data_IF_065293106925
#
_entry.id   IF_065293106925
#
_cell.length_a   1.000
_cell.length_b   1.000
_cell.length_c   1.000
_cell.angle_alpha   90.00
_cell.angle_beta   90.00
_cell.angle_gamma   90.00
#
_symmetry.space_group_name_H-M   'P 1'
#
loop_
_entity.id
_entity.type
_entity.pdbx_description
1 polymer ?
#
# COMPACT_ATOMS: atom_id res chain seq x y z
N UNK A 1 -10.25 -2.27 -3.48
CA UNK A 1 -9.64 -2.23 -2.52
C UNK A 1 -8.46 -2.94 -2.09
N UNK A 2 -7.48 -2.80 -1.55
CA UNK A 2 -6.30 -2.92 -1.17
C UNK A 2 -6.45 -3.50 0.70
N UNK A 3 -6.07 -4.71 1.16
CA UNK A 3 -5.83 -5.09 2.07
C UNK A 3 -4.04 -5.02 2.42
N UNK A 4 -4.36 -4.13 3.97
CA UNK A 4 -2.70 -3.86 4.52
C UNK A 4 -3.34 -3.60 5.65
N UNK A 5 -1.99 -5.10 6.28
CA UNK A 5 -2.74 -5.72 8.20
C UNK A 5 -4.22 -5.64 7.75
N UNK A 6 -4.72 -5.65 8.80
CA UNK A 6 -6.20 -5.71 8.90
C UNK A 6 -7.32 -4.41 8.22
N UNK A 7 -6.53 -3.47 7.49
CA UNK A 7 -7.47 -2.61 7.21
C UNK A 7 -7.45 -2.62 5.58
N UNK A 8 -8.55 -2.41 5.17
CA UNK A 8 -9.10 -2.88 3.40
C UNK A 8 -9.28 -0.66 3.13
N UNK A 9 -8.58 -0.70 2.42
CA UNK A 9 -8.42 0.65 1.71
C UNK A 9 -8.73 1.03 0.06
N UNK A 10 -9.57 2.12 -0.20
CA UNK A 10 -9.59 2.28 -1.64
C UNK A 10 -8.29 2.26 -2.47
N UNK A 11 -8.19 1.82 -3.32
CA UNK A 11 -7.21 2.08 -4.30
C UNK A 11 -7.08 4.07 -4.96
N UNK A 12 -8.12 4.00 -4.81
CA UNK A 12 -7.81 5.60 -4.98
C UNK A 12 -7.69 6.56 -4.50
N UNK A 13 -7.27 6.32 -2.95
CA UNK A 13 -6.84 7.22 -2.44
C UNK A 13 -5.93 7.64 -2.33
N UNK A 14 -4.77 6.14 -2.45
CA UNK A 14 -3.70 5.97 -2.15
C UNK A 14 -2.78 6.42 -3.38
N UNK A 15 -2.28 7.13 -2.79
CA UNK A 15 -0.58 8.32 -3.70
C UNK A 15 -0.03 7.51 -4.03
N UNK A 16 1.13 6.68 -2.57
CA UNK A 16 2.05 6.12 -2.74
C UNK A 16 2.24 4.98 -1.50
N UNK A 17 2.97 3.48 -1.66
CA UNK A 17 3.17 2.73 -0.78
C UNK A 17 4.64 2.62 -0.25
N UNK A 18 4.98 2.75 0.63
CA UNK A 18 6.56 3.16 1.02
C UNK A 18 6.79 1.69 2.08
N UNK A 19 8.40 0.86 1.86
CA UNK A 19 8.39 0.24 3.36
C UNK A 19 10.01 0.88 4.05
N UNK A 20 9.37 1.27 5.38
CA UNK A 20 10.90 1.66 5.89
C UNK A 20 10.69 1.16 7.06
N UNK A 21 12.16 0.22 7.18
CA UNK A 21 12.38 -0.72 8.38
C UNK A 21 11.23 -1.61 8.55
N UNK A 22 10.32 -2.36 9.60
CA UNK A 22 9.39 -2.83 10.02
C UNK A 22 7.97 -2.05 9.50
N UNK A 23 8.09 -1.35 8.73
CA UNK A 23 6.77 -0.58 9.23
C UNK A 23 6.85 -0.18 7.53
N UNK A 24 5.26 -0.63 6.90
CA UNK A 24 4.81 0.16 5.99
C UNK A 24 4.10 1.12 5.97
N UNK A 25 4.71 2.43 4.86
CA UNK A 25 3.89 3.41 5.05
C UNK A 25 2.69 3.23 3.75
N UNK A 26 1.58 4.15 3.84
CA UNK A 26 1.00 4.66 3.38
C UNK A 26 0.31 6.23 3.24
N UNK A 27 0.87 6.37 1.85
CA UNK A 27 0.72 8.11 1.82
C UNK A 27 -0.83 8.29 0.66
N UNK A 28 -1.59 8.95 1.19
CA UNK A 28 -3.00 9.25 0.51
C UNK A 28 -2.56 10.28 -0.22
N UNK A 29 -3.66 11.01 -1.38
CA UNK A 29 -3.86 11.74 -1.91
C UNK A 29 -3.74 13.48 -1.28
N UNK A 30 -4.40 13.47 0.40
CA UNK A 30 -4.48 14.53 1.11
C UNK A 30 -3.31 14.44 1.84
N UNK A 31 -2.27 13.78 1.45
CA UNK A 31 -1.11 14.38 2.30
C UNK A 31 -0.76 13.17 3.67
N UNK A 32 -2.20 12.46 4.26
CA UNK A 32 -2.21 11.87 5.38
C UNK A 32 -1.42 10.77 5.32
N UNK A 33 -0.71 9.97 6.07
CA UNK A 33 -0.08 8.95 5.95
C UNK A 33 -0.84 8.03 7.16
N UNK A 34 -0.99 6.35 7.27
CA UNK A 34 -0.87 5.26 7.31
C UNK A 34 0.21 4.44 7.28
N UNK A 35 0.53 4.43 8.97
CA UNK A 35 1.67 3.65 9.24
C UNK A 35 0.79 2.26 9.81
N UNK A 36 1.63 1.45 9.37
CA UNK A 36 1.57 -0.36 9.73
C UNK A 36 3.01 -0.84 9.96
N UNK A 37 2.98 -1.26 11.30
CA UNK A 37 4.31 -1.74 12.26
C UNK A 37 3.79 -3.21 11.90
N UNK A 38 4.92 -4.16 11.10
CA UNK A 38 5.16 -5.54 11.81
C UNK A 38 6.40 -5.39 12.70
N UNK A 39 5.89 -7.11 13.21
CA UNK A 39 6.71 -7.45 14.30
C UNK A 39 8.43 -8.00 13.46
N UNK A 40 8.36 -7.86 12.59
CA UNK A 40 9.77 -8.51 11.95
C UNK A 40 9.51 -7.78 10.19
N UNK A 41 11.11 -7.83 10.41
CA UNK A 41 11.04 -7.01 8.78
C UNK A 41 10.52 -7.99 7.58
N UNK A 42 10.61 -9.13 7.94
CA UNK A 42 10.69 -10.04 7.00
C UNK A 42 8.94 -10.04 6.99
N UNK A 43 7.74 -10.07 7.78
CA UNK A 43 6.57 -9.75 7.47
C UNK A 43 6.03 -8.70 7.08
N UNK A 44 7.00 -7.36 7.17
CA UNK A 44 6.88 -5.82 6.61
C UNK A 44 7.32 -6.22 4.63
N UNK A 45 8.17 -6.66 4.67
CA UNK A 45 8.51 -7.09 3.46
C UNK A 45 7.55 -8.02 2.55
N UNK A 46 7.33 -8.91 2.83
CA UNK A 46 5.90 -10.02 2.51
C UNK A 46 4.52 -8.84 2.57
N UNK A 47 4.10 -8.32 3.36
CA UNK A 47 2.73 -7.56 2.93
C UNK A 47 3.05 -6.51 1.76
N UNK A 48 4.28 -5.75 2.16
CA UNK A 48 4.81 -4.70 0.73
C UNK A 48 4.16 -4.78 -0.25
N UNK A 49 5.59 -6.10 -0.45
CA UNK A 49 5.34 -7.15 -1.58
C UNK A 49 3.64 -7.25 -1.91
N UNK A 50 2.99 -7.82 -1.49
CA UNK A 50 1.68 -8.11 -1.92
C UNK A 50 0.61 -6.69 -2.17
N UNK A 51 0.96 -6.05 -1.30
CA UNK A 51 0.05 -4.77 -1.10
C UNK A 51 0.57 -3.64 -3.03
N UNK A 52 1.87 -3.38 -3.03
CA UNK A 52 2.64 -2.93 -4.08
C UNK A 52 2.65 -3.78 -5.17
N UNK A 53 2.32 -4.76 -5.38
CA UNK A 53 1.81 -5.86 -6.33
C UNK A 53 0.67 -5.21 -6.74
N UNK A 54 -0.36 -5.57 -5.91
CA UNK A 54 -1.82 -5.04 -6.19
C UNK A 54 -2.31 -3.73 -6.33
N UNK A 55 -1.76 -2.55 -5.90
CA UNK A 55 -1.38 -1.12 -6.62
C UNK A 55 -1.03 -1.27 -7.78
N UNK A 56 0.09 -1.93 -8.38
CA UNK A 56 0.88 -1.26 -9.54
C UNK A 56 -0.61 -1.97 -10.69
N UNK A 57 -1.32 -3.42 -10.54
CA UNK A 57 -1.97 -3.88 -11.02
C UNK A 57 -3.06 -2.67 -11.36
N UNK A 58 -3.89 -2.21 -10.48
CA UNK A 58 -4.73 -1.48 -10.19
C UNK A 58 -4.73 0.15 -10.98
N UNK A 59 -3.49 0.70 -10.62
CA UNK A 59 -2.88 1.43 -11.43
C UNK A 59 -2.56 1.61 -13.09
N UNK A 60 -2.30 0.64 -13.73
CA UNK A 60 -2.00 -0.21 -14.98
C UNK A 60 -3.44 -0.06 -15.43
N UNK A 61 -4.41 -0.77 -14.48
CA UNK A 61 -5.64 -0.78 -15.29
C UNK A 61 -6.33 0.42 -15.16
N UNK A 62 -6.34 1.46 -14.55
CA UNK A 62 -6.66 2.41 -14.71
C UNK A 62 -5.83 3.41 -15.95
N UNK A 63 -5.15 3.06 -15.48
CA UNK A 63 -3.72 4.01 -16.96
C UNK A 63 -4.57 3.54 -17.93
N UNK A 64 -5.04 2.19 -18.99
CA UNK A 64 -5.91 2.12 -19.68
C UNK A 64 -7.04 2.62 -20.47
N UNK A 65 -7.68 2.94 -18.94
CA UNK A 65 -9.11 3.54 -19.44
C UNK A 65 -8.89 4.97 -19.64
N UNK A 66 -8.26 5.72 -19.33
CA UNK A 66 -7.27 6.91 -19.77
C UNK A 66 -6.47 7.18 -21.08
#
# INVERSE_FOLDING_TARGET
>A
MIAIGNRYIPSTFIRNIELIGNTVVVTFFLGHKLKVNFNTIHEAKLEFSKVSSRFKKIRKANSIVN
#
